data_IF_748755644355
#
_entry.id   IF_748755644355
#
_cell.length_a   1.000
_cell.length_b   1.000
_cell.length_c   1.000
_cell.angle_alpha   90.00
_cell.angle_beta   90.00
_cell.angle_gamma   90.00
#
_symmetry.space_group_name_H-M   'P 1'
#
loop_
_entity.id
_entity.type
_entity.pdbx_description
1 polymer ?
#
# COMPACT_ATOMS: atom_id res chain seq x y z
N UNK A 1 -53.98 11.31 -57.10
CA UNK A 1 -53.82 10.73 -56.45
C UNK A 1 -51.94 10.71 -56.13
N UNK A 2 -51.37 10.60 -55.25
CA UNK A 2 -50.42 10.88 -55.13
C UNK A 2 -49.71 10.17 -53.93
N UNK A 3 -49.24 8.76 -54.60
CA UNK A 3 -48.47 7.85 -53.23
C UNK A 3 -46.86 8.53 -52.76
N UNK A 4 -47.10 8.26 -51.33
CA UNK A 4 -46.36 8.63 -50.58
C UNK A 4 -45.72 7.90 -50.45
N UNK A 5 -44.49 7.14 -50.62
CA UNK A 5 -43.45 6.24 -49.66
C UNK A 5 -42.66 6.65 -48.38
N UNK A 6 -43.23 5.96 -46.92
CA UNK A 6 -42.39 6.53 -45.90
C UNK A 6 -41.10 5.06 -45.97
N UNK A 7 -40.14 5.92 -45.84
CA UNK A 7 -38.77 5.14 -45.70
C UNK A 7 -38.67 5.46 -44.47
N UNK A 8 -38.57 3.75 -43.53
CA UNK A 8 -38.34 4.26 -42.31
C UNK A 8 -36.88 3.56 -41.86
N UNK A 9 -36.25 4.35 -41.41
CA UNK A 9 -34.71 4.15 -40.49
C UNK A 9 -35.06 3.38 -39.63
N UNK A 10 -34.52 2.66 -39.65
CA UNK A 10 -34.15 1.77 -38.52
C UNK A 10 -32.61 2.08 -38.04
N UNK A 11 -32.71 2.73 -36.47
CA UNK A 11 -31.30 3.26 -35.56
C UNK A 11 -31.12 2.38 -34.78
N UNK A 12 -30.29 1.39 -35.42
CA UNK A 12 -28.97 0.42 -34.69
C UNK A 12 -28.56 1.26 -33.80
N UNK A 13 -28.95 1.03 -32.25
CA UNK A 13 -27.84 1.40 -31.45
C UNK A 13 -27.20 0.60 -30.85
N UNK A 14 -26.02 0.62 -31.24
CA UNK A 14 -24.66 -0.46 -30.31
C UNK A 14 -24.84 0.01 -29.02
N UNK A 15 -25.53 -0.84 -28.21
CA UNK A 15 -24.85 -0.93 -26.33
C UNK A 15 -23.09 -1.46 -26.40
N UNK A 16 -22.17 -0.28 -26.07
CA UNK A 16 -21.28 -0.83 -25.81
C UNK A 16 -21.52 -1.24 -24.43
N UNK A 17 -21.35 -2.39 -24.18
CA UNK A 17 -21.30 -2.87 -22.71
C UNK A 17 -19.82 -2.08 -21.84
N UNK A 18 -19.79 -2.28 -20.81
CA UNK A 18 -18.75 -1.79 -19.90
C UNK A 18 -17.91 -3.10 -19.87
N UNK A 19 -16.23 -2.29 -20.86
CA UNK A 19 -15.40 -2.82 -20.83
C UNK A 19 -15.21 -3.45 -19.59
N UNK A 20 -15.31 -4.76 -18.59
CA UNK A 20 -14.67 -5.18 -17.10
C UNK A 20 -13.12 -5.21 -17.46
N UNK A 21 -12.57 -4.01 -17.05
CA UNK A 21 -10.98 -4.07 -16.14
C UNK A 21 -10.95 -4.94 -15.52
N UNK A 22 -9.44 -6.06 -16.37
CA UNK A 22 -9.32 -7.33 -15.44
C UNK A 22 -8.45 -6.99 -14.25
N UNK A 23 -9.47 -7.16 -13.02
CA UNK A 23 -8.29 -6.79 -11.44
C UNK A 23 -7.14 -7.83 -11.70
N UNK A 24 -6.55 -6.52 -11.16
CA UNK A 24 -4.77 -7.20 -11.29
C UNK A 24 -5.17 -8.46 -10.04
N UNK A 25 -4.40 -9.49 -10.88
CA UNK A 25 -4.26 -10.80 -10.31
C UNK A 25 -3.84 -10.58 -8.93
N UNK A 26 -4.09 -11.36 -7.65
CA UNK A 26 -4.02 -10.88 -6.33
C UNK A 26 -2.66 -11.69 -6.33
N UNK A 27 -1.79 -10.98 -5.42
CA UNK A 27 -0.28 -11.51 -4.99
C UNK A 27 -0.06 -13.25 -4.26
N UNK A 28 0.36 -14.21 -4.54
CA UNK A 28 0.07 -15.27 -3.86
C UNK A 28 1.42 -15.41 -2.53
N UNK A 29 0.43 -16.15 -1.74
CA UNK A 29 1.36 -16.37 -0.50
C UNK A 29 2.37 -17.72 -0.82
N UNK A 30 3.55 -17.22 -0.09
CA UNK A 30 3.98 -18.21 0.18
C UNK A 30 4.49 -18.26 1.68
N UNK A 31 4.48 -19.89 2.36
CA UNK A 31 4.47 -19.97 3.47
C UNK A 31 5.99 -19.92 4.24
N UNK A 32 6.05 -19.04 5.13
CA UNK A 32 7.64 -19.33 5.87
C UNK A 32 8.13 -20.81 6.62
N UNK A 33 9.22 -21.07 6.56
CA UNK A 33 9.68 -22.18 7.20
C UNK A 33 9.64 -22.26 8.48
N UNK A 34 9.48 -21.02 9.11
CA UNK A 34 9.38 -20.65 10.53
C UNK A 34 9.05 -19.56 10.85
N UNK A 35 7.16 -19.35 11.50
CA UNK A 35 7.04 -18.48 11.81
C UNK A 35 7.96 -17.10 12.61
N UNK A 36 7.80 -16.21 11.68
CA UNK A 36 8.70 -14.74 12.15
C UNK A 36 7.91 -14.17 13.63
N UNK A 37 8.11 -13.90 14.39
CA UNK A 37 7.90 -12.73 14.95
C UNK A 37 8.19 -11.15 14.86
N UNK A 38 7.57 -10.39 14.76
CA UNK A 38 7.40 -8.92 14.54
C UNK A 38 7.85 -8.18 15.60
N UNK A 39 7.22 -9.10 16.86
CA UNK A 39 7.75 -8.13 18.09
C UNK A 39 9.19 -8.12 18.48
N UNK A 40 9.99 -9.08 17.98
CA UNK A 40 11.56 -9.25 17.99
C UNK A 40 12.15 -8.99 16.67
N UNK A 41 11.71 -8.47 15.88
CA UNK A 41 12.61 -8.85 14.33
C UNK A 41 11.29 -7.89 13.51
N UNK A 42 12.16 -7.38 12.67
CA UNK A 42 11.38 -6.75 11.32
C UNK A 42 11.39 -8.08 10.31
N UNK A 43 9.67 -8.18 10.16
CA UNK A 43 9.73 -8.93 9.39
C UNK A 43 8.55 -8.40 7.81
N UNK A 44 9.54 -9.13 6.64
CA UNK A 44 9.31 -8.73 5.43
C UNK A 44 7.68 -9.14 4.83
N UNK A 45 6.99 -8.82 4.63
CA UNK A 45 5.50 -9.12 4.45
C UNK A 45 5.72 -9.25 2.49
N UNK A 46 6.27 -8.55 1.85
CA UNK A 46 6.74 -8.40 0.49
C UNK A 46 7.72 -7.48 -0.39
N UNK A 47 7.94 -7.35 -1.33
CA UNK A 47 8.59 -7.02 -1.97
C UNK A 47 7.66 -6.99 -3.98
N UNK A 48 7.57 -5.77 -4.33
CA UNK A 48 6.87 -5.65 -5.35
C UNK A 48 7.64 -4.21 -6.06
N UNK A 49 8.14 -4.59 -7.13
CA UNK A 49 8.38 -3.33 -8.17
C UNK A 49 7.06 -3.33 -9.31
N UNK A 50 6.51 -1.68 -9.20
CA UNK A 50 5.70 -1.39 -10.09
C UNK A 50 5.31 0.80 -10.30
N UNK A 51 5.26 0.38 -11.20
CA UNK A 51 5.40 2.39 -11.67
C UNK A 51 6.42 3.04 -11.15
N UNK A 52 7.58 1.73 -12.13
CA UNK A 52 9.29 2.57 -11.39
C UNK A 52 9.42 2.59 -10.02
N UNK A 53 8.62 2.04 -9.01
CA UNK A 53 8.68 2.14 -7.53
C UNK A 53 9.24 1.00 -6.95
N UNK A 54 10.22 0.66 -6.51
CA UNK A 54 9.96 -0.84 -5.13
C UNK A 54 9.51 0.11 -3.89
N UNK A 55 8.45 -1.16 -3.72
CA UNK A 55 7.77 -1.23 -2.28
C UNK A 55 8.50 -2.12 -1.68
N UNK A 56 8.87 -1.76 -0.64
CA UNK A 56 8.96 -3.18 0.55
C UNK A 56 8.11 -2.90 1.24
N UNK A 57 7.83 -4.20 1.91
CA UNK A 57 6.62 -3.56 3.02
C UNK A 57 7.24 -4.87 4.13
N UNK A 58 6.87 -4.33 5.74
CA UNK A 58 7.47 -4.71 6.52
C UNK A 58 6.65 -4.71 8.05
N UNK A 59 6.76 -5.72 8.93
CA UNK A 59 5.86 -5.38 10.18
C UNK A 59 7.00 -5.55 11.77
N UNK A 60 6.56 -4.44 11.84
CA UNK A 60 7.66 -4.73 13.46
C UNK A 60 6.87 -4.88 14.80
N UNK A 61 7.17 -4.75 15.75
CA UNK A 61 6.83 -4.00 16.91
C UNK A 61 6.41 -3.15 17.12
N UNK A 62 5.34 -2.41 17.47
CA UNK A 62 4.93 -1.40 17.85
C UNK A 62 6.09 -0.60 18.81
N UNK A 63 6.50 0.77 18.23
CA UNK A 63 7.26 1.84 18.79
C UNK A 63 7.10 2.68 19.39
N UNK A 64 7.72 3.62 20.06
CA UNK A 64 7.81 5.01 20.24
C UNK A 64 8.64 5.88 19.24
N UNK A 65 7.52 7.28 18.92
CA UNK A 65 7.87 7.66 17.84
C UNK A 65 8.13 9.35 18.07
N UNK A 66 9.31 9.81 18.13
CA UNK A 66 9.52 11.45 17.89
C UNK A 66 8.85 11.89 17.09
N UNK A 67 7.94 12.91 17.01
CA UNK A 67 6.73 13.38 16.04
C UNK A 67 6.12 14.53 16.18
N UNK A 68 5.54 15.29 15.47
CA UNK A 68 5.00 16.47 15.77
C UNK A 68 3.91 16.55 15.95
N UNK A 69 2.76 17.30 17.27
CA UNK A 69 1.53 16.82 17.63
C UNK A 69 0.89 18.02 18.12
N UNK A 70 -0.31 18.30 18.42
CA UNK A 70 -0.90 19.32 18.70
C UNK A 70 -0.93 20.53 17.73
N UNK A 71 -1.46 21.54 18.11
CA UNK A 71 -1.81 22.63 17.53
C UNK A 71 -1.77 24.11 18.42
N UNK A 72 -1.05 24.85 18.41
CA UNK A 72 0.70 24.85 17.50
C UNK A 72 1.00 23.09 17.04
N UNK A 73 2.01 23.07 16.08
CA UNK A 73 2.74 21.83 15.90
C UNK A 73 3.72 21.76 16.56
N UNK A 74 4.07 20.61 18.03
CA UNK A 74 5.26 20.77 18.77
C UNK A 74 5.77 19.52 19.06
N UNK A 75 6.73 19.08 19.06
CA UNK A 75 7.87 17.75 18.57
C UNK A 75 7.97 17.30 19.84
N UNK A 76 7.56 16.11 20.04
CA UNK A 76 7.27 15.40 21.62
C UNK A 76 7.11 13.52 21.05
N UNK A 77 7.77 13.11 22.30
CA UNK A 77 7.47 11.46 22.32
C UNK A 77 5.64 10.84 22.21
N UNK A 78 5.80 9.88 20.87
CA UNK A 78 4.59 9.30 21.64
C UNK A 78 4.39 8.28 21.69
N UNK A 79 3.64 7.61 22.48
CA UNK A 79 4.04 6.15 22.83
C UNK A 79 2.91 5.41 21.78
N UNK A 80 3.09 4.37 21.64
CA UNK A 80 1.60 3.28 20.85
C UNK A 80 0.57 3.64 21.88
N UNK A 81 -0.53 3.47 21.25
CA UNK A 81 -1.84 3.16 21.96
C UNK A 81 -1.87 2.07 22.59
N UNK A 82 -2.50 1.50 23.35
CA UNK A 82 -2.59 0.38 23.87
C UNK A 82 -2.88 -1.02 23.12
N UNK A 83 -3.79 -0.74 21.99
CA UNK A 83 -4.05 -1.81 21.16
C UNK A 83 -3.25 -1.28 19.83
N UNK A 84 -2.25 -0.75 19.25
CA UNK A 84 -1.21 -0.47 18.58
C UNK A 84 -0.11 -1.52 18.98
N UNK A 85 -0.37 -2.85 18.34
CA UNK A 85 0.72 -3.74 18.68
C UNK A 85 1.66 -3.87 17.70
N UNK A 86 1.61 -3.33 16.73
CA UNK A 86 2.73 -3.72 15.16
C UNK A 86 3.06 -2.21 14.78
N UNK A 87 4.07 -1.92 13.94
CA UNK A 87 4.83 -1.24 13.25
C UNK A 87 4.75 -1.26 11.66
N UNK A 88 4.04 -0.81 10.89
CA UNK A 88 4.06 -0.99 9.62
C UNK A 88 5.55 0.02 9.13
N UNK A 89 5.92 0.04 8.26
CA UNK A 89 6.96 0.33 7.35
C UNK A 89 7.09 -0.23 5.76
N UNK A 90 7.29 1.04 4.88
CA UNK A 90 7.38 0.98 4.21
C UNK A 90 8.48 1.61 3.79
N UNK A 91 9.62 0.83 3.15
CA UNK A 91 10.70 1.34 2.58
C UNK A 91 10.13 1.31 1.02
N UNK A 92 10.53 2.90 0.34
CA UNK A 92 9.94 3.28 -0.95
C UNK A 92 11.31 3.39 -1.76
N UNK A 93 11.55 3.10 -2.85
CA UNK A 93 12.85 3.09 -3.81
C UNK A 93 13.16 3.46 -5.04
N UNK A 94 13.79 3.74 -5.79
CA UNK A 94 13.71 3.76 -7.21
C UNK A 94 14.58 2.63 -7.06
N UNK A 95 14.08 1.66 -8.24
CA UNK A 95 14.29 0.47 -8.66
C UNK A 95 16.35 0.68 -9.25
N UNK A 96 16.34 1.54 -10.01
CA UNK A 96 17.55 2.02 -10.84
C UNK A 96 18.71 2.27 -9.72
N UNK A 97 18.60 3.13 -9.12
CA UNK A 97 19.35 3.69 -8.10
C UNK A 97 19.65 3.50 -7.09
N UNK A 98 18.70 2.52 -6.37
CA UNK A 98 18.35 1.85 -5.08
C UNK A 98 18.12 3.23 -4.18
N UNK A 99 18.31 4.42 -4.44
CA UNK A 99 17.99 5.80 -3.35
C UNK A 99 16.65 5.52 -3.07
N UNK A 100 16.24 5.75 -1.55
CA UNK A 100 15.08 6.22 -1.27
C UNK A 100 14.23 7.86 -2.26
N UNK A 101 12.63 7.15 -1.88
CA UNK A 101 12.22 7.95 -2.70
C UNK A 101 11.84 8.80 -1.63
N UNK A 102 11.73 10.59 -1.38
CA UNK A 102 11.41 11.06 -0.35
C UNK A 102 9.87 11.94 -0.66
N UNK A 103 9.86 12.71 0.19
CA UNK A 103 8.35 13.64 0.07
C UNK A 103 6.78 12.99 -0.93
N UNK A 104 6.47 11.88 -0.11
CA UNK A 104 5.17 11.16 -1.08
C UNK A 104 4.30 11.43 0.07
N UNK A 105 3.38 11.26 -0.57
CA UNK A 105 2.08 11.49 0.72
C UNK A 105 1.40 9.69 0.88
N UNK A 106 1.91 8.41 1.63
CA UNK A 106 1.63 7.11 1.80
C UNK A 106 0.30 6.75 2.08
N UNK A 107 -0.21 5.49 2.00
CA UNK A 107 -1.57 5.21 2.77
C UNK A 107 -1.16 3.92 2.41
N UNK A 108 -1.73 2.95 3.79
CA UNK A 108 -1.84 1.34 4.18
C UNK A 108 -2.91 1.13 4.80
N UNK A 109 -3.86 0.32 3.78
CA UNK A 109 -5.16 -0.34 4.04
C UNK A 109 -4.89 -1.65 4.06
N UNK A 110 -5.56 -2.46 5.07
CA UNK A 110 -5.09 -3.89 5.33
C UNK A 110 -6.65 -4.35 5.24
N UNK A 111 -6.85 -5.04 4.41
CA UNK A 111 -8.56 -5.75 5.52
C UNK A 111 -7.85 -7.70 5.75
N UNK A 112 -8.64 -7.79 7.09
CA UNK A 112 -8.06 -9.31 7.44
C UNK A 112 -9.71 -9.95 6.85
N UNK A 113 -9.64 -10.81 5.74
CA UNK A 113 -10.22 -11.87 5.20
C UNK A 113 -11.24 -12.59 5.90
N UNK A 114 -10.69 -13.08 7.35
CA UNK A 114 -11.30 -14.19 8.09
C UNK A 114 -12.28 -13.13 8.76
N UNK A 115 -12.12 -11.89 9.19
CA UNK A 115 -13.03 -11.69 9.85
C UNK A 115 -14.04 -9.73 9.26
N UNK A 116 -13.48 -9.86 8.24
CA UNK A 116 -14.33 -8.61 7.21
C UNK A 116 -13.27 -7.15 7.67
N UNK A 117 -12.64 -7.37 8.99
CA UNK A 117 -12.34 -5.68 9.25
C UNK A 117 -11.52 -5.14 8.63
N UNK A 118 -11.33 -3.62 8.82
CA UNK A 118 -10.09 -2.88 7.80
C UNK A 118 -9.52 -2.07 8.69
N UNK A 119 -8.34 -1.78 8.57
CA UNK A 119 -7.11 -0.82 9.06
C UNK A 119 -6.89 0.05 8.07
N UNK A 120 -6.96 1.08 8.35
CA UNK A 120 -6.14 2.41 6.97
C UNK A 120 -5.71 3.08 8.12
N UNK A 121 -4.64 3.82 7.39
CA UNK A 121 -3.24 4.74 8.12
C UNK A 121 -2.31 5.41 7.05
N UNK A 122 -2.84 6.33 7.35
CA UNK A 122 -1.46 7.34 6.64
C UNK A 122 0.16 7.05 7.05
N UNK A 123 0.64 6.35 6.53
CA UNK A 123 2.41 6.46 6.80
C UNK A 123 3.02 8.07 6.46
N UNK A 124 3.29 8.43 7.61
CA UNK A 124 4.25 9.62 7.50
C UNK A 124 5.81 9.05 6.80
N UNK A 125 6.49 10.24 6.45
CA UNK A 125 8.09 9.98 6.61
C UNK A 125 8.49 9.89 8.05
N UNK A 126 9.18 9.02 8.03
CA UNK A 126 10.19 8.56 9.19
C UNK A 126 11.79 8.58 9.01
N UNK A 127 12.52 8.60 9.75
CA UNK A 127 13.83 8.49 9.79
C UNK A 127 14.40 7.66 10.82
N UNK A 128 14.84 6.15 10.75
CA UNK A 128 15.64 5.16 11.50
C UNK A 128 16.94 4.93 11.56
N UNK A 129 17.06 3.43 11.80
CA UNK A 129 18.12 2.65 11.58
C UNK A 129 18.42 2.16 10.16
N UNK A 130 17.09 1.86 9.29
CA UNK A 130 17.18 1.69 8.46
C UNK A 130 16.83 2.95 6.96
N UNK A 131 17.26 3.82 7.68
CA UNK A 131 17.04 5.42 6.58
C UNK A 131 16.10 5.77 6.60
N UNK A 132 15.64 6.62 5.49
CA UNK A 132 14.05 6.72 5.28
C UNK A 132 13.18 6.00 4.96
N UNK A 133 12.22 5.94 6.14
CA UNK A 133 10.97 5.48 5.19
C UNK A 133 9.72 5.93 4.96
N UNK A 134 8.24 5.33 5.25
CA UNK A 134 7.13 5.65 5.57
C UNK A 134 6.20 4.88 6.61
N UNK A 135 6.18 5.08 7.57
CA UNK A 135 5.22 3.79 8.90
C UNK A 135 4.40 4.54 9.77
N UNK A 136 3.76 3.91 10.42
CA UNK A 136 2.72 4.39 11.54
C UNK A 136 2.58 2.95 12.17
N UNK A 137 2.37 3.40 13.62
CA UNK A 137 1.77 1.90 14.58
C UNK A 137 0.35 1.87 13.99
N UNK A 138 0.33 0.52 14.13
CA UNK A 138 -1.44 -0.20 13.85
C UNK A 138 -1.64 -1.45 14.96
N UNK A 139 -3.18 -1.22 14.64
CA UNK A 139 -3.79 -2.44 15.70
C UNK A 139 -4.60 -2.90 14.66
N UNK A 140 -3.42 -3.84 13.52
CA UNK A 140 -4.15 -4.95 12.54
C UNK A 140 -4.77 -6.06 13.89
N UNK A 141 -6.12 -6.47 13.11
CA UNK A 141 -7.40 -6.52 13.93
C UNK A 141 -6.65 -8.42 13.93
N UNK A 142 -6.40 -8.76 14.85
CA UNK A 142 -6.60 -10.27 15.22
C UNK A 142 -5.78 -11.11 14.27
N UNK A 143 -5.63 -12.32 14.67
CA UNK A 143 -4.96 -12.84 13.15
C UNK A 143 -5.88 -13.53 12.33
N UNK A 144 -5.08 -14.10 11.25
CA UNK A 144 -6.08 -14.13 9.66
C UNK A 144 -5.21 -14.07 8.59
N UNK A 145 -5.82 -13.79 7.45
CA UNK A 145 -5.36 -13.78 6.17
C UNK A 145 -5.54 -12.07 5.87
N UNK A 146 -4.47 -11.72 5.52
CA UNK A 146 -4.91 -9.90 5.06
C UNK A 146 -4.54 -9.76 3.88
N UNK A 147 -5.30 -8.99 3.24
CA UNK A 147 -4.76 -8.37 1.69
C UNK A 147 -4.36 -6.86 1.96
N UNK A 148 -3.50 -6.36 1.82
CA UNK A 148 -2.97 -5.08 2.26
C UNK A 148 -2.96 -4.34 0.91
N UNK A 149 -2.88 -3.31 0.51
CA UNK A 149 -2.53 -2.65 -0.01
C UNK A 149 -1.94 -0.70 0.53
N UNK A 150 -0.83 -0.39 -0.27
CA UNK A 150 -0.21 0.44 -0.03
C UNK A 150 -0.51 1.28 -1.53
N UNK A 151 -0.91 2.55 -1.42
CA UNK A 151 -1.43 3.53 -2.07
C UNK A 151 0.26 4.98 -1.97
N UNK A 152 0.68 5.37 -3.35
CA UNK A 152 1.46 6.54 -3.20
C UNK A 152 1.43 7.03 -3.89
N UNK A 153 0.90 8.84 -3.32
CA UNK A 153 0.54 9.52 -4.45
C UNK A 153 1.84 10.05 -4.72
N UNK A 154 1.81 10.93 -6.17
CA UNK A 154 2.83 11.83 -6.61
C UNK A 154 3.85 12.16 -5.77
N UNK A 155 5.13 12.10 -5.93
CA UNK A 155 5.92 12.57 -4.74
C UNK A 155 6.37 14.45 -5.44
N UNK A 156 6.30 15.15 -4.17
CA UNK A 156 6.10 16.19 -4.18
C UNK A 156 7.47 17.10 -4.52
N UNK A 157 8.86 16.72 -5.26
CA UNK A 157 10.48 17.38 -5.36
C UNK A 157 9.92 17.99 -6.38
N UNK A 158 10.89 18.34 -6.99
CA UNK A 158 11.14 18.94 -8.41
C UNK A 158 11.78 17.75 -9.36
N UNK A 159 11.64 17.83 -10.46
CA UNK A 159 12.15 16.62 -11.52
C UNK A 159 13.01 17.58 -12.82
N UNK A 160 14.17 17.10 -13.34
CA UNK A 160 14.59 17.56 -14.41
C UNK A 160 13.11 17.34 -15.65
N UNK A 161 13.67 17.86 -16.72
CA UNK A 161 12.54 18.44 -17.51
C UNK A 161 12.44 17.12 -17.95
N UNK A 162 13.62 16.31 -19.05
CA UNK A 162 13.57 14.72 -19.19
C UNK A 162 13.02 13.59 -18.29
N UNK A 163 13.11 13.94 -17.01
CA UNK A 163 11.87 12.79 -16.33
C UNK A 163 10.70 13.28 -15.90
N UNK A 164 10.11 14.70 -16.24
CA UNK A 164 9.37 14.97 -16.06
C UNK A 164 7.71 14.08 -15.75
N UNK A 165 7.99 12.52 -16.68
CA UNK A 165 6.88 12.02 -16.49
C UNK A 165 7.12 10.84 -15.81
N UNK A 166 8.63 10.56 -14.65
CA UNK A 166 8.89 9.72 -13.62
C UNK A 166 7.96 9.73 -12.51
N UNK A 167 7.19 9.24 -11.86
CA UNK A 167 6.32 8.82 -10.77
C UNK A 167 5.28 10.10 -11.00
N UNK A 168 5.02 10.69 -12.14
CA UNK A 168 3.58 11.44 -12.61
C UNK A 168 2.36 10.91 -11.98
N UNK A 169 2.01 9.93 -11.36
CA UNK A 169 1.12 9.28 -11.22
C UNK A 169 1.14 8.67 -9.93
N UNK A 170 -0.31 8.65 -9.48
CA UNK A 170 -0.51 7.44 -7.79
C UNK A 170 -0.01 6.30 -8.15
N UNK A 171 0.47 5.30 -7.64
CA UNK A 171 0.96 3.61 -7.54
C UNK A 171 0.54 3.07 -6.30
N UNK A 172 0.17 1.81 -6.72
CA UNK A 172 -0.72 1.25 -6.10
C UNK A 172 0.54 -0.28 -5.83
N UNK A 173 0.51 -0.70 -4.58
CA UNK A 173 0.96 -2.42 -4.83
C UNK A 173 0.29 -2.90 -3.72
N UNK A 174 0.08 -4.27 -3.74
CA UNK A 174 -0.97 -5.56 -3.03
C UNK A 174 0.15 -6.28 -2.51
N UNK A 175 -0.04 -6.48 -1.03
CA UNK A 175 0.42 -7.91 -0.67
C UNK A 175 -0.55 -8.62 0.05
N UNK A 176 -0.25 -9.57 0.55
CA UNK A 176 -1.37 -10.75 1.25
C UNK A 176 0.04 -11.55 2.15
N UNK A 177 -0.58 -11.43 3.35
CA UNK A 177 0.07 -11.95 4.63
C UNK A 177 -0.62 -12.75 5.46
N UNK A 178 -0.10 -13.46 6.08
CA UNK A 178 -1.15 -14.13 7.08
C UNK A 178 -0.54 -14.11 8.20
N UNK A 179 -1.03 -13.37 9.68
CA UNK A 179 -1.37 -13.51 11.01
C UNK A 179 -1.98 -15.03 11.77
N UNK A 180 -0.94 -15.76 12.85
CA UNK A 180 -1.68 -16.86 13.39
C UNK A 180 -0.45 -16.44 15.12
N UNK A 181 -1.09 -16.66 16.13
CA UNK A 181 -0.79 -15.78 17.36
C UNK A 181 0.34 -15.15 17.71
N UNK A 182 0.02 -13.77 16.82
CA UNK A 182 0.60 -13.11 16.48
C UNK A 182 1.94 -12.84 15.71
N UNK A 183 2.13 -13.56 14.90
CA UNK A 183 2.91 -14.16 14.25
C UNK A 183 2.94 -14.16 12.78
N UNK A 184 3.89 -13.91 11.88
CA UNK A 184 3.65 -13.86 10.47
C UNK A 184 4.02 -15.37 10.18
N UNK A 185 3.08 -16.17 9.37
CA UNK A 185 2.95 -17.34 9.02
C UNK A 185 2.81 -17.67 7.12
N UNK A 186 2.66 -16.84 6.58
CA UNK A 186 2.77 -16.50 4.95
C UNK A 186 3.19 -14.87 4.69
N UNK A 187 3.72 -14.77 3.76
CA UNK A 187 3.87 -13.53 3.03
C UNK A 187 4.02 -13.49 1.39
N UNK A 188 3.94 -12.18 0.85
CA UNK A 188 3.80 -12.45 -0.16
C UNK A 188 5.06 -12.65 -1.20
N UNK A 189 4.69 -13.56 -2.03
CA UNK A 189 5.81 -13.69 -2.92
C UNK A 189 6.48 -12.68 -3.64
N UNK A 190 7.47 -12.80 -3.81
CA UNK A 190 8.70 -10.92 -4.94
C UNK A 190 7.75 -11.51 -6.04
N UNK A 191 7.03 -10.50 -6.39
CA UNK A 191 5.92 -10.21 -7.69
C UNK A 191 7.61 -9.14 -9.07
#
# INVERSE_FOLDING_TARGET
MRNILLVGSALFSLLLGPSASAQPAEPIRKALPVAADPLKEAVLLGRVTTGKMVFQLELEGAEPMWMQMGNPPAWGAHAPAVDERYHVELKLADPATKTRIPYAAVSFSATNRDNGKTVTLALPPMWGSSGLHYSANSALVGDGVYAATVTVDVPTFQRELKDKDLWARPVSARFHFRLRDGKVVEVSQPG
#
